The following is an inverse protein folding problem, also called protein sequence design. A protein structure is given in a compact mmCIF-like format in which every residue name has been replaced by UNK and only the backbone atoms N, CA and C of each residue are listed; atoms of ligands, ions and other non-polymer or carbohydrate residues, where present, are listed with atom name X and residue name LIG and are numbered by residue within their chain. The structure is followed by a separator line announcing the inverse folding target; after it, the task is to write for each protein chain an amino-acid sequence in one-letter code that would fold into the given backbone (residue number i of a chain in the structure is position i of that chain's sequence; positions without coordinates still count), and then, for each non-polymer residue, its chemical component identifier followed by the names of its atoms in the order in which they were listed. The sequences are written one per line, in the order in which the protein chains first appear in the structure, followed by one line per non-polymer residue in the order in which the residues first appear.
data_IF_605274215395
#
_entry.id   IF_605274215395
#
_cell.length_a   1.000
_cell.length_b   1.000
_cell.length_c   1.000
_cell.angle_alpha   90.00
_cell.angle_beta   90.00
_cell.angle_gamma   90.00
#
_symmetry.space_group_name_H-M   'P 1'
#
loop_
_entity.id
_entity.type
_entity.pdbx_description
1 polymer ?
#
# COMPACT_ATOMS: atom_id res chain seq x y z
N UNK A 1 9.44 25.06 13.31
CA UNK A 1 9.08 23.96 14.01
C UNK A 1 9.99 22.70 13.65
N UNK A 2 10.22 22.15 14.82
CA UNK A 2 11.56 20.65 14.85
C UNK A 2 10.63 19.98 14.49
N UNK A 3 10.24 18.97 13.78
CA UNK A 3 9.53 17.14 14.04
C UNK A 3 10.31 16.18 13.75
N UNK A 4 10.43 15.83 14.66
CA UNK A 4 11.19 13.47 14.49
C UNK A 4 10.38 13.23 14.40
N UNK A 5 10.18 12.15 13.24
CA UNK A 5 9.72 11.48 12.73
C UNK A 5 10.13 10.04 12.97
N UNK A 6 9.74 9.08 13.94
CA UNK A 6 9.68 7.46 13.95
C UNK A 6 9.35 6.51 12.95
N UNK A 7 10.69 6.05 12.16
CA UNK A 7 9.85 4.94 11.41
C UNK A 7 10.00 5.40 9.79
N UNK A 8 11.01 4.71 8.42
CA UNK A 8 11.35 5.23 7.60
C UNK A 8 10.29 4.16 6.18
N UNK A 9 9.29 4.04 6.71
CA UNK A 9 8.25 3.36 5.89
C UNK A 9 7.52 4.47 4.87
N UNK A 10 6.94 3.90 3.87
CA UNK A 10 6.08 5.30 3.21
C UNK A 10 5.43 5.99 3.82
N UNK A 11 4.91 5.38 4.97
CA UNK A 11 4.03 6.90 6.27
C UNK A 11 5.01 7.85 6.41
N UNK A 12 6.19 7.43 7.02
CA UNK A 12 7.38 8.42 7.56
C UNK A 12 8.04 9.58 6.36
N UNK A 13 8.35 8.37 5.10
CA UNK A 13 9.10 9.14 4.25
C UNK A 13 8.31 10.30 3.82
N UNK A 14 6.52 10.11 2.98
CA UNK A 14 5.79 10.66 3.02
C UNK A 14 5.02 12.13 3.89
N UNK A 15 5.61 11.59 4.93
CA UNK A 15 5.42 12.67 6.03
C UNK A 15 6.67 13.73 6.80
N UNK A 16 7.38 13.15 6.18
CA UNK A 16 8.43 14.04 6.28
C UNK A 16 8.55 14.52 5.06
N UNK A 17 8.56 13.93 3.74
CA UNK A 17 8.69 15.25 2.89
C UNK A 17 7.45 16.41 2.85
N UNK A 18 6.31 16.05 3.01
CA UNK A 18 5.05 16.93 3.10
C UNK A 18 5.76 18.02 4.36
N UNK A 19 6.25 17.64 5.34
CA UNK A 19 6.29 18.83 6.78
C UNK A 19 8.22 19.48 5.92
N UNK A 20 8.39 18.79 5.36
CA UNK A 20 10.27 19.71 4.92
C UNK A 20 9.69 20.72 3.82
N UNK A 21 9.02 20.33 2.84
CA UNK A 21 8.06 21.19 1.86
C UNK A 21 7.54 22.12 2.36
N UNK A 22 6.44 22.05 3.94
CA UNK A 22 5.97 23.15 4.08
C UNK A 22 7.16 23.77 5.53
N UNK A 23 8.44 23.60 5.02
CA UNK A 23 9.14 24.77 5.99
C UNK A 23 9.47 24.25 7.45
N UNK A 24 9.18 22.89 7.91
CA UNK A 24 9.46 22.41 9.39
C UNK A 24 10.74 21.25 9.14
N UNK A 25 11.93 22.24 10.29
CA UNK A 25 12.89 21.21 10.34
C UNK A 25 12.33 19.35 10.45
N UNK A 26 12.96 18.54 9.74
CA UNK A 26 12.54 16.64 10.06
C UNK A 26 13.95 16.44 10.22
N UNK A 27 14.17 15.75 11.41
CA UNK A 27 14.78 14.25 11.35
C UNK A 27 14.06 13.01 11.63
N UNK A 28 14.54 12.09 10.47
CA UNK A 28 13.82 10.84 10.19
C UNK A 28 14.70 9.89 10.72
N UNK A 29 13.85 8.98 12.23
CA UNK A 29 14.88 7.94 12.71
C UNK A 29 14.48 7.00 11.83
N UNK A 30 14.68 5.59 11.92
CA UNK A 30 14.91 4.05 11.33
C UNK A 30 15.37 3.04 12.22
N UNK A 31 15.04 2.67 12.85
CA UNK A 31 15.34 1.11 13.57
C UNK A 31 16.26 0.29 13.02
N UNK A 32 15.72 -0.08 11.36
CA UNK A 32 16.77 -0.56 10.64
C UNK A 32 18.10 0.16 9.87
N UNK A 33 19.10 -0.94 9.73
CA UNK A 33 20.45 -0.31 9.72
C UNK A 33 20.40 0.06 8.45
N UNK A 34 19.06 0.23 7.06
CA UNK A 34 18.88 0.82 6.02
C UNK A 34 17.44 0.85 5.47
N UNK A 35 17.31 1.46 4.22
CA UNK A 35 16.12 1.49 4.12
C UNK A 35 15.24 0.48 3.66
N UNK A 36 14.35 0.56 4.11
CA UNK A 36 13.73 -0.96 3.65
C UNK A 36 13.79 -2.48 4.53
N UNK A 37 14.84 -2.32 4.83
CA UNK A 37 15.23 -3.63 5.53
C UNK A 37 14.32 -4.51 6.60
N UNK A 38 13.60 -3.64 7.02
CA UNK A 38 12.38 -4.10 8.31
C UNK A 38 10.75 -4.16 8.05
N UNK A 39 10.72 -3.59 6.78
CA UNK A 39 9.03 -2.60 7.06
C UNK A 39 8.35 -3.56 5.36
N UNK A 40 6.95 -3.27 5.93
CA UNK A 40 6.10 -4.16 4.93
C UNK A 40 6.03 -3.24 3.10
N UNK A 41 6.46 -2.03 3.72
CA UNK A 41 6.66 -1.31 2.39
C UNK A 41 7.72 -1.69 1.63
N UNK A 42 8.33 -2.26 1.57
CA UNK A 42 9.74 -3.20 0.53
C UNK A 42 8.70 -3.92 -0.46
N UNK A 43 7.83 -4.71 0.19
CA UNK A 43 6.86 -6.12 0.13
C UNK A 43 5.30 -5.50 -0.62
N UNK A 44 4.90 -4.07 -0.33
CA UNK A 44 3.54 -3.63 -1.43
C UNK A 44 3.86 -3.77 -2.86
N UNK A 45 2.45 -4.13 -3.22
CA UNK A 45 2.28 -4.38 -4.48
C UNK A 45 2.70 -3.11 -5.50
N UNK A 46 2.23 -2.05 -4.50
CA UNK A 46 2.09 -0.16 -5.14
C UNK A 46 0.96 -0.43 -6.05
N UNK A 47 -0.29 -0.66 -6.06
CA UNK A 47 -1.40 -0.23 -6.64
C UNK A 47 -2.13 0.86 -6.18
N UNK A 48 -2.59 1.92 -7.21
CA UNK A 48 -3.03 2.99 -6.94
C UNK A 48 -4.25 2.69 -7.38
N UNK A 49 -4.99 1.96 -6.58
CA UNK A 49 -6.21 1.27 -6.78
C UNK A 49 -7.69 2.04 -6.20
N UNK A 50 -7.93 3.30 -6.57
CA UNK A 50 -8.89 3.71 -5.01
C UNK A 50 -9.97 2.93 -5.23
N UNK A 51 -10.63 3.29 -6.64
CA UNK A 51 -12.12 2.90 -7.00
C UNK A 51 -12.37 1.10 -7.24
N UNK A 52 -11.39 0.33 -7.34
CA UNK A 52 -11.18 -1.46 -7.14
C UNK A 52 -11.28 -1.46 -5.79
N UNK A 53 -10.28 -0.72 -4.73
CA UNK A 53 -10.63 -1.06 -2.98
C UNK A 53 -11.63 -0.71 -2.04
N UNK A 54 -12.77 0.06 -3.32
CA UNK A 54 -13.93 0.31 -2.47
C UNK A 54 -15.34 -0.81 -2.46
N UNK A 55 -14.55 -1.88 -3.22
CA UNK A 55 -15.16 -3.51 -2.94
C UNK A 55 -15.24 -4.00 -1.92
N UNK A 56 -14.10 -3.77 -0.67
CA UNK A 56 -13.86 -4.34 0.20
C UNK A 56 -13.46 -3.39 1.43
N UNK A 57 -13.54 -1.69 1.12
CA UNK A 57 -13.12 -0.91 2.11
C UNK A 57 -14.51 -0.06 2.12
N UNK A 58 -14.09 1.31 3.21
CA UNK A 58 -15.04 1.97 2.97
C UNK A 58 -14.96 3.15 2.09
N UNK A 59 -15.36 4.04 1.96
CA UNK A 59 -15.75 5.36 1.10
C UNK A 59 -14.31 5.93 1.37
N UNK A 60 -13.92 6.26 2.52
CA UNK A 60 -13.25 6.97 3.22
C UNK A 60 -11.22 6.78 2.06
N UNK A 61 -10.91 5.34 2.35
CA UNK A 61 -10.30 4.75 1.16
C UNK A 61 -9.93 5.21 0.02
N UNK A 62 -10.92 5.36 -0.74
CA UNK A 62 -11.33 5.52 -2.32
C UNK A 62 -11.06 7.34 -2.49
N UNK A 63 -11.87 7.88 -1.62
CA UNK A 63 -11.57 9.22 -1.13
C UNK A 63 -10.08 9.55 -1.10
N UNK A 64 -9.55 9.26 -0.04
CA UNK A 64 -8.08 9.18 0.12
C UNK A 64 -7.10 9.03 -0.87
N UNK A 65 -7.19 7.27 -1.31
CA UNK A 65 -7.06 7.05 -2.14
C UNK A 65 -6.51 7.62 -3.68
N UNK A 66 -7.68 8.48 -3.98
CA UNK A 66 -7.86 9.46 -4.86
C UNK A 66 -6.85 10.69 -5.18
N UNK A 67 -7.04 11.21 -4.06
CA UNK A 67 -6.28 11.89 -3.54
C UNK A 67 -4.39 11.69 -3.35
N UNK A 68 -4.05 11.04 -2.97
CA UNK A 68 -2.93 10.27 -3.08
C UNK A 68 -2.61 9.87 -4.47
N UNK A 69 -2.98 9.41 -5.32
CA UNK A 69 -2.83 9.46 -6.39
C UNK A 69 -1.76 10.70 -7.50
N UNK A 70 -2.89 11.91 -7.26
CA UNK A 70 -2.57 12.98 -7.97
C UNK A 70 -0.99 13.45 -7.18
N UNK A 71 -1.18 13.09 -5.84
CA UNK A 71 0.31 13.32 -5.11
C UNK A 71 1.19 12.65 -5.22
N UNK A 72 1.62 11.38 -5.99
CA UNK A 72 2.31 10.50 -6.49
C UNK A 72 2.33 10.96 -7.93
N UNK A 73 1.01 11.33 -8.89
CA UNK A 73 1.63 11.89 -10.21
C UNK A 73 3.28 13.15 -10.08
N UNK A 74 2.54 13.69 -9.03
CA UNK A 74 3.56 15.09 -9.16
C UNK A 74 4.59 14.79 -8.21
N UNK A 75 4.97 14.01 -7.73
CA UNK A 75 6.25 13.38 -6.72
C UNK A 75 7.59 12.16 -6.91
N UNK A 76 6.63 11.46 -7.90
CA UNK A 76 7.55 10.29 -8.00
C UNK A 76 6.83 10.36 -9.82
N UNK A 77 8.31 10.12 -10.75
CA UNK A 77 7.98 9.85 -12.01
C UNK A 77 7.94 8.52 -12.90
N UNK A 78 7.76 7.65 -11.88
CA UNK A 78 7.79 6.44 -12.21
C UNK A 78 6.28 5.63 -11.35
N UNK A 79 5.57 7.15 -11.41
CA UNK A 79 3.88 6.94 -11.24
C UNK A 79 3.51 6.39 -12.69
N UNK A 80 2.67 5.10 -12.82
CA UNK A 80 2.15 5.02 -14.35
C UNK A 80 0.40 4.84 -13.62
N UNK A 81 0.18 5.75 -14.59
CA UNK A 81 -1.52 5.55 -14.73
C UNK A 81 -2.42 5.52 -16.20
N UNK A 82 -2.40 4.20 -16.22
CA UNK A 82 -2.92 3.40 -17.34
C UNK A 82 -4.31 2.37 -16.80
N UNK A 83 -4.56 2.46 -15.68
CA UNK A 83 -5.79 1.73 -15.29
C UNK A 83 -5.83 0.61 -14.55
N UNK A 84 -6.27 0.11 -13.92
CA UNK A 84 -6.50 -1.65 -13.66
C UNK A 84 -7.33 -2.25 -14.26
N UNK A 85 -7.23 -3.47 -14.71
CA UNK A 85 -7.71 -4.84 -15.40
C UNK A 85 -8.01 -5.53 -13.97
N UNK A 86 -9.91 -5.72 -14.37
CA UNK A 86 -10.36 -6.79 -13.34
C UNK A 86 -10.79 -8.04 -14.41
N UNK A 87 -10.24 -9.07 -14.15
CA UNK A 87 -10.98 -9.97 -14.51
C UNK A 87 -11.28 -11.42 -13.57
N UNK A 88 -12.49 -12.27 -14.31
CA UNK A 88 -12.78 -13.51 -13.67
C UNK A 88 -12.96 -14.44 -14.95
N UNK A 89 -12.52 -15.81 -14.37
CA UNK A 89 -13.12 -17.10 -14.97
C UNK A 89 -14.83 -17.07 -15.53
N UNK A 90 -15.13 -17.38 -17.01
CA UNK A 90 -16.48 -17.67 -17.53
C UNK A 90 -17.38 -18.63 -16.03
N UNK A 91 -16.90 -19.16 -15.53
CA UNK A 91 -17.89 -19.45 -14.33
C UNK A 91 -18.23 -19.05 -13.44
N UNK A 92 -17.20 -17.85 -13.37
CA UNK A 92 -17.17 -16.81 -12.06
C UNK A 92 -17.31 -15.19 -12.21
N UNK A 93 -18.64 -15.30 -13.41
CA UNK A 93 -18.76 -14.28 -14.20
C UNK A 93 -19.11 -13.28 -13.19
N UNK A 94 -20.14 -13.74 -12.17
CA UNK A 94 -21.18 -13.23 -11.23
C UNK A 94 -20.66 -12.40 -10.59
N UNK A 95 -19.25 -12.92 -10.07
CA UNK A 95 -18.02 -12.13 -9.10
C UNK A 95 -17.88 -10.19 -10.00
N UNK A 96 -17.50 -10.44 -10.96
CA UNK A 96 -17.52 -9.68 -11.83
C UNK A 96 -18.87 -8.00 -11.56
N UNK A 97 -20.19 -9.37 -11.70
CA UNK A 97 -20.91 -8.07 -11.51
C UNK A 97 -21.01 -7.35 -10.35
N UNK A 98 -21.30 -8.74 -9.00
CA UNK A 98 -21.04 -8.01 -7.76
C UNK A 98 -19.46 -6.94 -7.60
N UNK A 99 -18.54 -7.06 -7.92
CA UNK A 99 -17.62 -6.28 -7.60
C UNK A 99 -18.06 -5.38 -8.31
N UNK A 100 -18.46 -4.59 -9.66
CA UNK A 100 -18.94 -3.92 -10.44
C UNK A 100 -20.00 -2.80 -9.29
N UNK A 101 -20.89 -3.72 -8.80
CA UNK A 101 -21.36 -3.01 -7.72
C UNK A 101 -21.51 -2.31 -6.79
N UNK A 102 -19.94 -3.08 -5.97
CA UNK A 102 -19.50 -2.59 -5.14
C UNK A 102 -18.35 -1.63 -5.16
N UNK A 103 -18.05 -1.02 -6.17
CA UNK A 103 -16.74 0.03 -6.96
C UNK A 103 -17.96 0.77 -7.55
N UNK A 104 -16.76 2.00 -7.81
CA UNK A 104 -17.16 3.16 -8.62
C UNK A 104 -15.80 3.33 -9.68
N UNK A 105 -16.19 4.34 -10.94
CA UNK A 105 -15.68 4.62 -11.92
C UNK A 105 -14.88 3.21 -12.97
N UNK A 106 -15.53 2.40 -12.66
CA UNK A 106 -15.05 1.40 -13.87
C UNK A 106 -16.36 0.78 -14.58
N UNK A 107 -15.65 0.66 -15.78
CA UNK A 107 -16.39 0.33 -17.53
C UNK A 107 -16.45 -0.86 -17.31
N UNK A 108 -17.95 -1.62 -17.53
CA UNK A 108 -17.85 -3.15 -18.55
C UNK A 108 -16.93 -3.20 -19.90
N UNK A 109 -16.34 -4.37 -19.89
CA UNK A 109 -15.76 -4.85 -20.77
C UNK A 109 -15.93 -5.35 -21.43
N UNK A 110 -15.90 -6.34 -22.68
CA UNK A 110 -15.86 -7.58 -23.11
C UNK A 110 -14.39 -7.77 -23.57
N UNK A 111 -14.28 -9.15 -24.18
CA UNK A 111 -13.05 -9.92 -24.98
C UNK A 111 -11.93 -8.41 -26.10
N UNK A 112 -12.89 -8.58 -26.64
CA UNK A 112 -12.30 -7.43 -27.58
C UNK A 112 -11.53 -6.40 -27.17
N UNK A 113 -11.84 -5.59 -26.15
CA UNK A 113 -11.44 -4.42 -25.39
C UNK A 113 -10.43 -5.32 -24.70
N UNK A 114 -10.50 -6.15 -23.54
CA UNK A 114 -9.31 -7.02 -22.80
C UNK A 114 -8.52 -7.37 -23.77
N UNK A 115 -8.39 -7.63 -24.78
CA UNK A 115 -7.51 -7.91 -26.12
C UNK A 115 -6.52 -6.41 -26.73
N UNK A 116 -7.18 -5.79 -26.41
CA UNK A 116 -6.54 -4.38 -26.59
C UNK A 116 -5.89 -4.07 -25.80
N UNK A 117 -6.36 -3.92 -24.74
CA UNK A 117 -5.71 -3.33 -23.25
C UNK A 117 -4.47 -4.28 -23.02
N UNK A 118 -4.67 -5.55 -22.84
CA UNK A 118 -3.64 -6.56 -22.49
C UNK A 118 -3.32 -7.77 -23.41
N UNK A 119 -2.22 -7.39 -24.82
CA UNK A 119 -3.12 -8.25 -26.08
C UNK A 119 -2.76 -10.09 -25.26
N UNK A 120 -1.57 -10.07 -24.29
CA UNK A 120 -1.52 -11.14 -23.85
C UNK A 120 -2.35 -12.22 -23.45
N UNK A 121 -3.52 -11.58 -22.38
CA UNK A 121 -5.01 -11.96 -22.45
C UNK A 121 -5.92 -12.35 -23.71
N UNK A 122 -5.23 -11.89 -24.86
CA UNK A 122 -6.48 -12.69 -26.02
C UNK A 122 -7.05 -13.57 -25.57
N UNK A 123 -8.20 -13.94 -26.01
CA UNK A 123 -9.06 -15.11 -25.48
C UNK A 123 -9.23 -16.11 -24.49
N UNK A 124 -8.78 -15.26 -23.33
CA UNK A 124 -9.15 -15.48 -22.37
C UNK A 124 -9.79 -15.79 -21.31
N UNK A 125 -10.26 -14.43 -21.32
CA UNK A 125 -11.34 -13.47 -20.84
C UNK A 125 -12.45 -13.37 -22.05
N UNK A 126 -13.82 -13.21 -21.12
CA UNK A 126 -14.97 -13.29 -22.17
C UNK A 126 -14.86 -11.40 -21.31
N UNK A 127 -15.25 -11.84 -20.61
CA UNK A 127 -15.82 -10.30 -19.79
C UNK A 127 -14.95 -9.43 -18.63
N UNK A 128 -14.64 -8.55 -18.59
CA UNK A 128 -13.52 -8.01 -17.26
C UNK A 128 -14.25 -6.45 -16.95
N UNK A 129 -13.91 -5.68 -16.27
CA UNK A 129 -13.89 -4.25 -15.28
C UNK A 129 -12.69 -3.80 -15.96
N UNK A 130 -12.70 -2.36 -16.30
CA UNK A 130 -11.96 -1.77 -16.74
C UNK A 130 -11.81 -0.08 -15.42
N UNK A 131 -11.04 -0.05 -15.12
CA UNK A 131 -10.67 1.07 -14.29
C UNK A 131 -9.61 2.21 -14.53
N UNK A 132 -10.12 3.35 -15.54
CA UNK A 132 -8.98 3.92 -16.30
C UNK A 132 -8.13 5.12 -15.43
N UNK A 133 -8.71 5.67 -14.57
CA UNK A 133 -8.00 6.35 -13.72
C UNK A 133 -7.26 5.84 -12.58
N UNK A 134 -7.26 4.50 -12.37
CA UNK A 134 -6.25 3.93 -11.68
C UNK A 134 -4.47 3.67 -11.95
N UNK A 135 -3.86 3.87 -11.50
CA UNK A 135 -2.35 3.81 -11.87
C UNK A 135 -1.89 2.12 -10.65
N UNK A 136 -0.23 2.75 -11.11
CA UNK A 136 0.29 1.58 -9.77
C UNK A 136 1.84 2.05 -10.07
N UNK A 137 2.89 1.79 -9.20
CA UNK A 137 4.35 2.42 -9.48
C UNK A 137 4.89 0.93 -9.01
N UNK A 138 6.35 1.13 -8.61
CA UNK A 138 7.23 0.45 -8.05
C UNK A 138 7.61 0.42 -6.48
N UNK A 139 7.22 0.06 -5.62
CA UNK A 139 7.26 0.53 -4.26
C UNK A 139 8.78 0.71 -4.07
N UNK A 140 9.90 0.11 -4.16
CA UNK A 140 11.06 0.36 -3.59
C UNK A 140 11.99 1.51 -5.03
N UNK A 141 11.52 1.48 -5.88
CA UNK A 141 11.36 2.96 -6.66
C UNK A 141 11.34 3.72 -5.95
N UNK A 142 9.93 3.92 -5.49
CA UNK A 142 9.16 5.33 -5.10
C UNK A 142 9.78 5.46 -3.75
N UNK A 143 10.10 4.61 -2.39
CA UNK A 143 10.65 4.39 -1.25
C UNK A 143 12.48 5.28 -1.48
N UNK A 144 13.25 4.69 -2.57
CA UNK A 144 14.23 5.26 -2.52
C UNK A 144 14.24 6.81 -3.26
N UNK A 145 13.45 7.17 -4.46
CA UNK A 145 13.23 8.45 -4.91
C UNK A 145 12.82 9.45 -3.83
N UNK A 146 11.75 9.22 -2.89
CA UNK A 146 11.77 10.04 -1.48
C UNK A 146 12.32 10.14 -0.92
N UNK A 147 13.30 8.88 -0.03
CA UNK A 147 14.65 9.17 0.66
C UNK A 147 15.44 10.36 0.08
N UNK A 148 16.01 9.60 -1.48
CA UNK A 148 16.84 10.57 -2.29
C UNK A 148 16.58 12.45 -2.15
N UNK A 149 15.04 12.01 -2.23
CA UNK A 149 13.98 14.13 -2.36
C UNK A 149 14.49 14.31 -1.38
N UNK A 150 14.29 13.92 0.12
CA UNK A 150 14.38 14.19 1.17
C UNK A 150 16.18 14.74 1.62
N UNK A 151 16.96 13.70 0.90
CA UNK A 151 18.49 13.88 1.49
C UNK A 151 18.21 15.74 0.57
N UNK A 152 18.26 15.28 -0.91
CA UNK A 152 18.71 16.81 -1.18
C UNK A 152 17.82 18.06 -0.76
N UNK A 153 16.54 17.74 -0.11
CA UNK A 153 16.36 18.86 1.09
C UNK A 153 16.65 19.12 2.24
N UNK A 154 17.82 18.56 2.87
CA UNK A 154 18.87 18.63 3.96
C UNK A 154 18.04 17.64 5.04
N UNK A 155 16.97 16.68 4.47
CA UNK A 155 16.24 16.11 5.69
C UNK A 155 17.29 14.80 5.71
N UNK A 156 18.04 14.66 7.27
CA UNK A 156 18.64 13.20 7.34
C UNK A 156 18.01 12.11 7.65
N UNK A 157 18.30 10.92 7.21
CA UNK A 157 17.77 9.90 7.68
C UNK A 157 18.93 8.84 8.52
N UNK A 158 18.19 9.21 9.42
CA UNK A 158 19.22 8.08 10.75
C UNK A 158 18.86 7.00 10.86
N UNK A 159 19.69 6.10 10.02
CA UNK A 159 19.73 4.69 10.38
C UNK A 159 19.94 3.69 11.65
N UNK A 160 19.43 3.00 12.22
CA UNK A 160 19.86 1.92 13.27
C UNK A 160 20.02 2.68 14.68
N UNK A 161 18.74 3.78 14.62
CA UNK A 161 18.54 4.36 15.76
C UNK A 161 17.13 3.67 16.20
N UNK A 162 16.52 3.58 17.15
CA UNK A 162 15.81 2.89 17.80
C UNK A 162 15.17 4.26 18.39
N UNK A 163 14.46 5.28 18.06
CA UNK A 163 14.30 6.28 18.48
C UNK A 163 12.49 6.15 19.53
N UNK A 164 12.24 7.35 20.35
CA UNK A 164 11.19 7.11 21.10
C UNK A 164 11.06 8.75 21.47
N UNK A 165 9.11 8.66 22.04
CA UNK A 165 8.69 9.61 21.73
C UNK A 165 9.47 10.23 23.43
N UNK A 166 9.76 11.88 23.02
CA UNK A 166 10.49 12.38 24.32
C UNK A 166 9.65 13.71 24.72
N UNK A 167 9.40 14.45 25.93
CA UNK A 167 8.96 15.48 26.43
C UNK A 167 9.34 16.52 25.98
N UNK A 168 8.72 17.38 25.75
CA UNK A 168 9.02 18.75 24.75
C UNK A 168 9.35 18.69 23.25
N UNK A 169 9.46 17.45 22.63
CA UNK A 169 9.57 17.18 21.45
C UNK A 169 8.18 17.22 20.99
N UNK A 170 8.59 17.13 19.48
CA UNK A 170 6.93 17.27 18.44
C UNK A 170 7.74 16.13 17.97
N UNK A 171 6.56 14.69 17.65
CA UNK A 171 7.22 13.61 17.84
C UNK A 171 5.86 13.09 16.54
N UNK A 172 6.31 12.76 15.32
CA UNK A 172 5.47 12.04 14.64
C UNK A 172 5.83 10.28 14.21
N UNK A 173 5.23 9.51 14.82
CA UNK A 173 5.76 8.26 15.07
C UNK A 173 4.65 7.35 13.56
N UNK A 174 5.15 7.02 12.96
CA UNK A 174 5.05 6.20 11.71
C UNK A 174 5.60 4.60 11.48
N UNK A 175 6.15 4.44 12.80
CA UNK A 175 6.63 3.17 12.58
C UNK A 175 6.04 1.35 12.69
N UNK A 176 4.40 1.69 12.05
CA UNK A 176 3.82 0.91 11.96
C UNK A 176 3.59 -0.60 12.55
N UNK A 177 3.92 -1.35 13.02
CA UNK A 177 3.02 -2.09 14.05
C UNK A 177 4.40 -2.33 15.59
N UNK A 178 5.20 -1.72 15.16
CA UNK A 178 5.99 -1.24 16.10
C UNK A 178 5.11 -0.33 16.96
N UNK A 179 4.28 0.22 17.03
CA UNK A 179 3.93 1.66 18.02
C UNK A 179 2.50 0.36 18.42
N UNK A 180 2.68 -0.94 18.84
CA UNK A 180 1.13 -1.16 19.14
C UNK A 180 1.45 -1.60 20.92
N UNK A 181 2.66 -1.28 21.43
CA UNK A 181 2.69 -1.01 22.83
C UNK A 181 1.58 0.38 23.20
N UNK A 182 1.91 1.61 22.47
CA UNK A 182 1.06 2.41 22.26
C UNK A 182 -0.19 2.97 21.69
N UNK A 183 -0.36 2.37 20.84
CA UNK A 183 -1.53 1.85 20.06
C UNK A 183 -2.29 0.27 20.78
N UNK A 184 -2.61 0.03 21.64
CA UNK A 184 -3.12 -1.14 22.05
C UNK A 184 -4.18 -1.62 20.98
N UNK A 185 -4.80 -1.33 20.61
CA UNK A 185 -5.95 -1.86 19.51
C UNK A 185 -5.65 -2.37 18.35
N UNK A 186 -3.78 -1.79 17.77
CA UNK A 186 -3.36 -2.44 16.45
C UNK A 186 -3.50 -3.90 16.76
N UNK A 187 -3.61 -4.69 15.47
CA UNK A 187 -3.53 -5.98 15.05
C UNK A 187 -2.15 -6.00 14.06
N UNK A 188 -1.79 -7.38 14.01
CA UNK A 188 -0.87 -7.19 12.60
C UNK A 188 -1.75 -8.40 11.56
N UNK A 189 -1.66 -7.90 10.25
CA UNK A 189 -1.88 -8.52 9.08
C UNK A 189 -0.94 -9.16 8.32
N UNK A 190 -0.38 -10.33 8.66
CA UNK A 190 0.69 -10.86 7.35
C UNK A 190 0.53 -10.96 6.40
N UNK A 191 0.83 -10.41 5.00
CA UNK A 191 1.12 -10.25 3.78
C UNK A 191 2.36 -11.09 3.34
N UNK A 192 1.50 -12.22 2.52
CA UNK A 192 2.76 -13.15 2.07
C UNK A 192 2.71 -12.87 -0.14
N UNK A 193 4.26 -12.49 -0.86
CA UNK A 193 3.90 -11.96 -2.05
C UNK A 193 5.20 -12.63 -3.24
N UNK A 194 5.26 -12.83 -4.17
CA UNK A 194 5.86 -13.39 -4.87
C UNK A 194 6.69 -12.29 -6.01
N UNK A 195 7.87 -12.38 -6.03
CA UNK A 195 8.21 -11.56 -7.26
C UNK A 195 9.28 -12.33 -8.08
N UNK A 196 8.24 -12.26 -9.64
CA UNK A 196 8.31 -13.55 -10.33
C UNK A 196 9.14 -13.00 -11.88
N UNK A 197 9.84 -13.66 -12.37
CA UNK A 197 10.63 -13.08 -13.91
C UNK A 197 10.04 -13.75 -14.94
N UNK A 198 9.05 -13.31 -15.88
CA UNK A 198 8.92 -13.59 -16.75
C UNK A 198 8.47 -12.72 -18.45
N UNK A 199 9.75 -12.90 -18.88
CA UNK A 199 9.77 -11.87 -19.52
C UNK A 199 9.06 -11.56 -21.40
N UNK A 200 8.36 -13.19 -21.37
CA UNK A 200 7.37 -14.09 -22.49
C UNK A 200 6.33 -13.23 -22.41
N UNK A 201 6.06 -12.39 -21.38
CA UNK A 201 4.41 -12.29 -20.71
C UNK A 201 4.62 -10.46 -20.57
N UNK A 202 3.71 -9.89 -21.58
CA UNK A 202 3.73 -8.35 -21.39
C UNK A 202 2.46 -7.59 -20.99
N UNK A 203 2.36 -7.49 -19.56
CA UNK A 203 1.31 -6.65 -19.27
C UNK A 203 1.69 -5.88 -18.47
N UNK A 204 1.14 -5.02 -19.05
CA UNK A 204 1.26 -3.08 -18.57
C UNK A 204 0.65 -2.86 -17.49
N UNK A 205 -0.18 -3.42 -17.51
CA UNK A 205 -1.17 -2.93 -16.31
C UNK A 205 -1.68 -3.67 -14.98
N UNK A 206 -1.99 -3.55 -13.88
CA UNK A 206 -2.47 -4.07 -12.95
C UNK A 206 -3.47 -4.96 -13.36
N UNK A 207 -3.21 -6.25 -13.21
CA UNK A 207 -4.34 -7.50 -13.21
C UNK A 207 -4.95 -7.84 -12.35
N UNK A 208 -5.92 -7.86 -12.06
CA UNK A 208 -6.80 -8.66 -10.97
C UNK A 208 -7.46 -10.24 -11.34
N UNK A 209 -7.42 -10.76 -10.90
CA UNK A 209 -8.18 -12.30 -10.81
C UNK A 209 -9.06 -12.32 -9.80
N UNK A 210 -10.47 -12.00 -9.98
CA UNK A 210 -11.55 -12.45 -8.58
C UNK A 210 -11.16 -14.33 -9.32
N UNK A 211 -11.21 -14.56 -7.85
CA UNK A 211 -10.76 -15.59 -7.30
C UNK A 211 -11.51 -16.68 -5.96
N UNK A 212 -12.52 -17.42 -6.32
CA UNK A 212 -13.41 -17.55 -4.70
C UNK A 212 -12.33 -17.82 -3.67
N UNK A 213 -11.25 -17.96 -3.60
CA UNK A 213 -10.62 -18.60 -2.29
C UNK A 213 -9.27 -17.66 -2.68
N UNK A 214 -8.88 -16.80 -3.15
CA UNK A 214 -7.49 -16.29 -3.17
C UNK A 214 -7.57 -15.20 -4.21
N UNK A 215 -8.49 -13.99 -3.89
CA UNK A 215 -8.09 -13.02 -5.09
C UNK A 215 -6.76 -12.42 -5.49
N UNK A 216 -6.56 -12.65 -6.19
CA UNK A 216 -5.22 -12.44 -7.07
C UNK A 216 -5.16 -11.00 -7.49
N UNK A 217 -3.85 -10.56 -7.28
CA UNK A 217 -3.20 -9.51 -8.27
C UNK A 217 -1.54 -9.66 -8.74
N UNK A 218 -1.88 -9.09 -9.97
CA UNK A 218 -0.55 -9.05 -10.85
C UNK A 218 -0.25 -7.90 -11.42
N UNK A 219 1.02 -7.43 -10.90
CA UNK A 219 1.64 -5.64 -10.76
C UNK A 219 2.63 -6.15 -11.37
N UNK A 220 2.94 -4.94 -13.06
CA UNK A 220 4.14 -5.56 -13.60
C UNK A 220 5.36 -4.09 -13.00
N UNK A 221 6.37 -5.18 -13.40
CA UNK A 221 7.46 -4.06 -12.88
C UNK A 221 8.59 -4.06 -14.31
N UNK A 222 9.56 -3.17 -14.27
CA UNK A 222 10.22 -3.06 -15.80
C UNK A 222 11.19 -4.73 -15.57
N UNK A 223 11.73 -4.50 -16.91
CA UNK A 223 12.29 -5.88 -17.13
C UNK A 223 11.55 -7.36 -17.31
N UNK A 224 10.38 -7.17 -17.19
CA UNK A 224 9.57 -8.45 -17.23
C UNK A 224 9.51 -9.33 -15.99
N UNK A 225 9.61 -8.08 -14.51
CA UNK A 225 9.34 -8.49 -13.58
C UNK A 225 7.78 -8.31 -12.91
N UNK A 226 7.35 -9.17 -12.31
CA UNK A 226 5.82 -9.03 -11.66
C UNK A 226 5.61 -9.78 -10.68
N UNK A 227 5.07 -8.11 -9.71
CA UNK A 227 4.88 -8.55 -8.81
C UNK A 227 3.83 -9.54 -8.21
N UNK A 228 2.93 -10.43 -7.82
CA UNK A 228 1.90 -11.25 -7.84
C UNK A 228 1.75 -11.06 -5.91
N UNK A 229 0.66 -10.90 -6.06
CA UNK A 229 0.10 -10.89 -4.54
C UNK A 229 -1.45 -10.89 -4.41
N UNK A 230 -2.05 -11.14 -3.13
CA UNK A 230 -1.10 -11.40 -2.09
C UNK A 230 -2.07 -12.01 -0.66
N UNK A 231 -1.28 -12.97 -0.02
CA UNK A 231 -2.18 -13.36 0.93
C UNK A 231 -2.59 -12.06 2.25
N UNK A 232 -3.54 -12.35 3.20
CA UNK A 232 -4.33 -11.85 3.72
C UNK A 232 -4.58 -12.61 5.10
N UNK A 233 -3.77 -12.59 6.33
CA UNK A 233 -3.47 -14.19 7.22
C UNK A 233 -3.68 -13.21 8.42
N UNK A 234 -4.73 -12.70 9.32
CA UNK A 234 -5.10 -12.41 10.78
C UNK A 234 -3.99 -13.32 11.71
N UNK A 235 -2.40 -12.47 11.61
CA UNK A 235 -1.43 -12.22 12.07
C UNK A 235 -0.73 -12.20 12.25
N UNK A 236 0.51 -11.57 13.26
CA UNK A 236 1.80 -10.85 13.36
C UNK A 236 3.17 -11.59 13.32
N UNK A 237 2.58 -12.95 13.03
CA UNK A 237 4.06 -13.63 12.35
C UNK A 237 4.67 -12.99 11.32
N UNK A 238 6.03 -12.58 11.54
CA UNK A 238 6.89 -12.04 10.17
C UNK A 238 8.08 -13.42 9.65
N UNK A 239 6.95 -14.92 10.24
CA UNK A 239 8.02 -15.99 9.41
C UNK A 239 7.88 -16.42 8.42
N UNK A 240 8.51 -16.86 7.47
CA UNK A 240 8.43 -17.29 5.75
C UNK A 240 7.25 -17.74 5.47
N UNK A 241 6.62 -17.47 3.98
CA UNK A 241 5.72 -17.90 3.49
C UNK A 241 5.60 -19.43 3.95
N UNK A 242 4.06 -19.39 3.64
CA UNK A 242 3.72 -20.92 3.98
C UNK A 242 3.69 -21.91 2.89
N UNK A 243 4.01 -23.00 2.48
CA UNK A 243 3.87 -24.23 1.08
C UNK A 243 2.44 -24.00 1.21
N UNK A 244 1.09 -23.46 1.50
CA UNK A 244 -0.14 -23.39 1.49
C UNK A 244 0.20 -22.29 0.47
N UNK A 245 0.56 -21.15 1.07
CA UNK A 245 0.40 -19.31 0.66
C UNK A 245 0.78 -19.64 -1.12
N UNK A 246 2.16 -20.30 -0.88
CA UNK A 246 3.02 -20.52 -2.08
C UNK A 246 2.38 -21.03 -3.25
N UNK A 247 1.25 -22.17 -3.00
CA UNK A 247 0.58 -22.83 -3.80
C UNK A 247 -0.68 -22.19 -4.37
N UNK A 248 -1.03 -21.57 -3.42
CA UNK A 248 -2.50 -20.77 -3.91
C UNK A 248 -2.08 -19.33 -4.48
N UNK A 249 -1.29 -18.92 -4.57
CA UNK A 249 -0.62 -17.77 -5.10
C UNK A 249 0.45 -18.15 -6.89
N UNK A 250 0.56 -18.73 -6.80
CA UNK A 250 1.34 -19.81 -8.08
C UNK A 250 0.17 -20.31 -8.83
N UNK A 251 -1.13 -20.97 -8.16
CA UNK A 251 -1.86 -21.58 -8.65
C UNK A 251 -2.81 -20.74 -9.07
N UNK A 252 -3.58 -19.45 -8.68
CA UNK A 252 -3.85 -17.99 -8.85
C UNK A 252 -3.03 -17.53 -10.48
N UNK A 253 -1.93 -17.37 -10.38
CA UNK A 253 -1.19 -16.60 -11.36
C UNK A 253 -1.00 -17.41 -12.37
N UNK A 254 -1.07 -19.12 -12.27
CA UNK A 254 -1.47 -19.98 -13.47
C UNK A 254 -2.69 -19.59 -14.15
N UNK A 255 -3.47 -19.45 -13.35
CA UNK A 255 -5.14 -19.62 -13.80
C UNK A 255 -5.25 -18.27 -14.10
N UNK A 256 -4.74 -17.28 -13.68
CA UNK A 256 -4.84 -16.11 -15.00
C UNK A 256 -3.94 -16.21 -16.19
N UNK A 257 -2.81 -16.52 -16.30
CA UNK A 257 -1.80 -17.00 -17.01
C UNK A 257 -1.13 -18.23 -17.31
N UNK A 258 -0.67 -18.84 -18.51
CA UNK A 258 -0.30 -20.34 -18.00
C UNK A 258 1.21 -20.35 -18.08
N UNK A 259 1.39 -19.30 -19.09
CA UNK A 259 2.86 -18.66 -18.82
C UNK A 259 3.51 -18.87 -17.27
N UNK A 260 3.03 -18.18 -16.24
CA UNK A 260 3.39 -18.41 -15.04
C UNK A 260 3.72 -19.22 -14.62
N UNK A 261 3.22 -20.52 -15.12
CA UNK A 261 3.94 -21.87 -15.09
C UNK A 261 5.64 -21.94 -15.08
N UNK A 262 5.95 -21.15 -15.60
CA UNK A 262 7.36 -21.43 -16.06
C UNK A 262 8.11 -19.89 -15.66
N UNK A 263 7.52 -19.27 -14.94
CA UNK A 263 7.74 -18.23 -14.23
C UNK A 263 9.30 -18.10 -13.45
N UNK A 264 10.07 -17.86 -13.12
CA UNK A 264 11.08 -17.37 -12.33
C UNK A 264 11.30 -16.86 -11.35
N UNK A 265 11.09 -17.64 -9.74
CA UNK A 265 10.50 -17.29 -8.99
C UNK A 265 12.08 -16.74 -8.24
N UNK A 266 12.32 -15.01 -8.37
CA UNK A 266 13.33 -13.87 -7.69
C UNK A 266 13.34 -13.79 -6.43
N UNK A 267 11.91 -13.88 -5.72
CA UNK A 267 11.96 -13.46 -4.42
C UNK A 267 10.62 -13.60 -4.04
N UNK A 268 10.60 -14.02 -2.72
CA UNK A 268 9.74 -14.43 -1.54
C UNK A 268 9.42 -13.34 -0.49
N UNK A 269 8.43 -12.43 -0.73
CA UNK A 269 8.28 -11.38 0.46
C UNK A 269 7.49 -11.80 1.42
N UNK A 270 7.41 -11.52 2.78
CA UNK A 270 6.34 -11.35 4.10
C UNK A 270 6.88 -10.37 4.70
N UNK A 271 5.46 -9.27 4.96
CA UNK A 271 5.42 -8.73 5.64
C UNK A 271 4.47 -8.48 6.57
N UNK A 272 4.15 -7.71 8.01
CA UNK A 272 3.19 -7.71 8.65
C UNK A 272 2.56 -6.01 8.47
N UNK A 273 1.66 -6.27 8.18
CA UNK A 273 0.76 -4.81 8.28
C UNK A 273 0.04 -4.55 9.80
N UNK A 274 0.20 -3.60 9.78
CA UNK A 274 -0.84 -2.60 10.70
C UNK A 274 -1.98 -2.37 10.45
N UNK A 275 -2.88 -2.74 11.24
CA UNK A 275 -4.05 -2.52 11.26
C UNK A 275 -5.05 -2.18 12.23
N UNK A 276 -5.73 -1.25 12.42
CA UNK A 276 -7.01 -1.01 13.69
C UNK A 276 -8.38 -1.94 12.89
N UNK A 277 -9.32 -2.41 14.33
CA UNK A 277 -10.07 -3.55 14.09
C UNK A 277 -11.04 -3.39 12.76
N UNK A 278 -11.63 -2.30 12.33
CA UNK A 278 -12.20 -1.76 11.27
C UNK A 278 -11.31 -1.44 10.08
N UNK A 279 -9.59 -1.98 9.79
CA UNK A 279 -9.41 -1.56 8.70
C UNK A 279 -9.29 -0.08 8.15
N UNK A 280 -9.31 1.28 9.29
CA UNK A 280 -9.45 2.44 8.99
C UNK A 280 -8.05 3.21 9.14
N UNK A 281 -7.55 3.90 8.17
CA UNK A 281 -6.20 4.49 8.96
C UNK A 281 -6.40 5.59 10.23
N UNK A 282 -5.45 5.85 11.10
CA UNK A 282 -5.62 6.68 11.70
C UNK A 282 -4.65 8.13 12.05
N UNK A 283 -4.97 9.12 12.49
CA UNK A 283 -4.43 9.88 12.90
C UNK A 283 -4.51 10.02 14.41
N UNK A 284 -3.45 9.80 15.43
CA UNK A 284 -4.09 9.55 17.04
C UNK A 284 -3.12 9.89 17.69
N UNK A 285 -3.20 10.95 19.10
CA UNK A 285 -2.32 11.04 19.84
C UNK A 285 -2.36 10.28 20.73
N UNK A 286 -1.34 9.25 21.38
CA UNK A 286 -0.84 8.35 22.05
C UNK A 286 0.35 8.43 22.61
N UNK A 287 0.96 8.66 23.99
CA UNK A 287 2.64 8.51 24.23
C UNK A 287 3.34 9.72 23.86
N UNK A 288 2.88 10.44 24.42
CA UNK A 288 3.60 11.81 23.66
C UNK A 288 3.69 11.75 22.48
N UNK A 289 3.25 11.76 20.91
CA UNK A 289 3.37 11.44 19.84
C UNK A 289 2.15 11.78 19.35
N UNK A 290 1.93 12.13 17.94
CA UNK A 290 0.94 11.55 17.21
C UNK A 290 1.36 10.65 16.17
N UNK A 291 0.63 9.72 16.11
CA UNK A 291 0.48 8.56 15.18
C UNK A 291 0.31 8.27 13.91
N UNK A 292 0.92 8.34 12.81
CA UNK A 292 0.07 7.90 11.62
C UNK A 292 0.22 6.38 11.54
N UNK A 293 -0.83 5.68 11.53
CA UNK A 293 -0.86 4.17 11.37
C UNK A 293 -2.17 3.66 11.06
N UNK A 294 -2.23 2.27 10.63
CA UNK A 294 -3.27 1.50 10.44
C UNK A 294 -3.44 1.51 9.04
N UNK A 295 -2.79 1.91 8.37
CA UNK A 295 -3.00 2.11 7.06
C UNK A 295 -3.24 0.64 6.06
N UNK A 296 -3.36 -0.51 6.45
CA UNK A 296 -3.45 -1.89 6.50
C UNK A 296 -2.64 -2.13 4.88
N UNK A 297 -3.67 -2.71 4.31
CA UNK A 297 -2.99 -3.15 2.81
C UNK A 297 -2.92 -1.87 1.59
N UNK A 298 -3.30 -0.49 2.73
CA UNK A 298 -3.71 0.24 1.52
C UNK A 298 -2.10 1.33 2.00
N UNK A 299 -1.24 0.86 2.52
CA UNK A 299 0.24 1.89 2.39
C UNK A 299 0.20 3.04 1.18
N UNK A 300 0.77 2.72 0.21
CA UNK A 300 0.95 3.73 -0.93
C UNK A 300 0.20 4.19 -0.97
N UNK A 301 -1.14 4.11 -1.22
CA UNK A 301 -2.34 4.87 -1.72
C UNK A 301 -3.18 5.55 -0.66
N UNK A 302 -2.77 5.82 0.44
CA UNK A 302 -2.97 6.41 1.96
C UNK A 302 -2.22 7.42 2.32
N UNK A 303 -0.93 6.53 2.53
CA UNK A 303 0.11 7.35 2.95
C UNK A 303 0.08 9.34 2.66
N UNK A 304 0.36 9.35 1.37
CA UNK A 304 0.42 11.24 0.94
C UNK A 304 -1.01 11.58 1.54
N UNK A 305 -2.05 11.14 1.11
CA UNK A 305 -3.01 11.86 1.73
C UNK A 305 -3.07 11.95 3.57
N UNK A 306 -2.38 11.13 4.35
CA UNK A 306 -2.66 11.00 5.54
C UNK A 306 -1.05 11.98 6.45
N UNK A 307 -0.05 11.99 5.35
CA UNK A 307 0.79 12.73 5.42
C UNK A 307 0.57 14.31 5.24
N UNK A 308 -0.09 14.92 4.27
CA UNK A 308 -1.03 16.13 4.31
C UNK A 308 -1.70 16.41 5.28
N UNK A 309 -2.64 15.38 5.65
CA UNK A 309 -3.34 15.83 7.17
C UNK A 309 -2.30 15.88 8.19
N UNK A 310 -1.62 14.58 8.85
CA UNK A 310 -0.53 15.07 9.85
C UNK A 310 0.15 16.14 10.02
N UNK A 311 0.09 16.89 8.64
CA UNK A 311 1.16 17.91 8.75
C UNK A 311 0.57 19.51 9.20
N UNK A 312 -0.40 19.47 8.54
CA UNK A 312 -1.86 20.56 8.75
C UNK A 312 -2.22 20.21 10.19
N UNK A 313 -1.89 18.89 11.10
CA UNK A 313 -2.50 19.09 12.24
C UNK A 313 -1.41 19.58 13.31
N UNK A 314 -0.31 19.41 12.92
CA UNK A 314 1.28 19.69 13.51
C UNK A 314 1.43 21.34 13.10
N UNK A 315 1.19 21.81 11.75
CA UNK A 315 1.68 23.08 11.34
C UNK A 315 0.36 23.96 12.25
N UNK A 316 -0.93 23.37 11.79
CA UNK A 316 -1.85 24.76 11.42
C UNK A 316 -3.03 24.43 12.64
N UNK A 317 -2.86 23.20 13.28
CA UNK A 317 -3.42 22.99 14.28
C UNK A 317 -5.04 22.20 13.77
N UNK A 318 -5.20 22.25 12.69
CA UNK A 318 -6.39 21.28 11.97
C UNK A 318 -6.50 19.85 12.88
N UNK A 319 -8.07 20.08 12.81
CA UNK A 319 -8.88 18.59 12.70
C UNK A 319 -9.40 18.01 11.95
N UNK A 320 -9.40 16.59 11.94
CA UNK A 320 -9.95 15.71 10.63
C UNK A 320 -10.50 14.59 11.28
N UNK A 321 -11.70 14.73 11.14
CA UNK A 321 -12.74 13.60 12.32
C UNK A 321 -12.69 12.46 11.61
N UNK A 322 -12.43 12.29 10.26
CA UNK A 322 -12.77 11.23 9.34
C UNK A 322 -11.39 10.28 10.25
N UNK A 323 -10.43 10.93 10.46
CA UNK A 323 -9.19 10.09 10.24
C UNK A 323 -8.34 9.92 11.64
N UNK A 324 -8.91 10.84 12.68
CA UNK A 324 -8.60 11.43 13.95
C UNK A 324 -9.62 10.55 14.69
N UNK A 325 -8.72 10.05 15.95
CA UNK A 325 -9.60 9.71 17.31
C UNK A 325 -9.20 9.80 18.47
N UNK A 326 -9.86 9.77 19.28
CA UNK A 326 -9.08 9.96 20.96
C UNK A 326 -8.45 8.41 21.50
N UNK A 327 -7.60 8.17 22.23
CA UNK A 327 -7.23 6.94 21.93
C UNK A 327 -8.27 6.09 22.97
N UNK A 328 -8.51 4.88 22.61
CA UNK A 328 -9.53 4.27 23.91
C UNK A 328 -8.84 3.88 25.39
N UNK A 329 -7.38 4.61 25.40
CA UNK A 329 -6.54 4.34 26.57
C UNK A 329 -7.14 5.77 27.39
N UNK A 330 -6.78 6.70 26.93
CA UNK A 330 -7.24 7.87 27.64
C UNK A 330 -9.04 8.14 28.02
N UNK A 331 -10.25 7.78 27.26
CA UNK A 331 -10.73 7.68 28.18
C UNK A 331 -11.64 6.89 29.26
N UNK A 332 -10.36 6.20 29.47
CA UNK A 332 -10.48 5.25 30.38
C UNK A 332 -9.80 5.76 32.23
N UNK A 333 -9.29 7.24 31.68
CA UNK A 333 -8.64 7.82 32.68
C UNK A 333 -9.27 9.07 33.00
N UNK A 334 -10.39 9.45 32.24
CA UNK A 334 -11.52 10.46 32.43
C UNK A 334 -12.41 10.42 33.39
#
# INVERSE_FOLDING_TARGET
MHVTIIGAGIAGLSCALELSERGASVELCERAPQLAAAGCSWFAGGMLAPWCERENSAPLIAELGAESLRWWRAHFAGTVVNGTLVVAHPRDTAELLQFARRTAHCESIRAQAISALEPDLSGRFSHGLYFPEEGHLDPRAALSALAARLGERGVAIRFGVDAAPRAGRVVLDCSGLAARSRLVDLRGVKGEMLLVRLPELNLTRPVRLLHPRLPLYVVPRESGLYMVGATMIESDDATRISARSMLELLSAAYALHPAFGEAQIVEIGTGVRAAFPDNLPRLRRAGGALHVNGLYRHGFLLAPALARRAADVLLDGRHYPEVMDDDPGERRLA
#
